data_IF_347727507446
#
_entry.id   IF_347727507446
#
_cell.length_a   1.000
_cell.length_b   1.000
_cell.length_c   1.000
_cell.angle_alpha   90.00
_cell.angle_beta   90.00
_cell.angle_gamma   90.00
#
_symmetry.space_group_name_H-M   'P 1'
#
loop_
_entity.id
_entity.type
_entity.pdbx_description
1 polymer ?
#
# COMPACT_ATOMS: atom_id res chain seq x y z
N UNK A 1 13.68 -4.96 -34.22
CA UNK A 1 12.94 -5.55 -32.99
C UNK A 1 12.92 -4.52 -31.76
N UNK A 2 11.51 -4.91 -31.42
CA UNK A 2 11.69 -3.67 -30.28
C UNK A 2 12.27 -4.41 -29.19
N UNK A 3 12.51 -3.50 -28.40
CA UNK A 3 13.22 -3.87 -26.91
C UNK A 3 11.93 -4.48 -25.91
N UNK A 4 12.70 -5.96 -26.01
CA UNK A 4 11.92 -6.85 -25.11
C UNK A 4 12.11 -6.69 -23.36
N UNK A 5 10.87 -6.15 -22.54
CA UNK A 5 10.17 -5.53 -21.29
C UNK A 5 9.46 -7.24 -21.11
N UNK A 6 10.04 -8.00 -19.83
CA UNK A 6 9.34 -8.97 -19.13
C UNK A 6 8.88 -7.71 -17.72
N UNK A 7 7.58 -8.07 -17.17
CA UNK A 7 6.79 -7.54 -16.68
C UNK A 7 6.83 -8.99 -15.63
N UNK A 8 7.05 -9.14 -14.62
CA UNK A 8 7.36 -10.41 -13.74
C UNK A 8 5.79 -10.21 -12.55
N UNK A 9 4.79 -10.28 -12.65
CA UNK A 9 3.70 -10.61 -11.66
C UNK A 9 2.95 -9.53 -12.40
N UNK A 10 1.33 -10.30 -12.24
CA UNK A 10 0.37 -9.45 -12.73
C UNK A 10 -0.27 -8.10 -11.66
N UNK A 11 0.65 -7.47 -10.89
CA UNK A 11 0.55 -6.48 -10.23
C UNK A 11 0.06 -5.36 -10.78
N UNK A 12 -1.10 -4.57 -10.34
CA UNK A 12 -1.50 -3.27 -10.81
C UNK A 12 -0.76 -2.31 -11.48
N UNK A 13 0.16 -2.24 -10.99
CA UNK A 13 1.28 -1.55 -11.66
C UNK A 13 2.16 -2.16 -12.37
N UNK A 14 1.99 -3.39 -12.59
CA UNK A 14 2.81 -3.71 -13.75
C UNK A 14 1.94 -4.35 -14.91
N UNK A 15 0.78 -4.16 -14.44
CA UNK A 15 0.05 -4.74 -15.74
C UNK A 15 -0.07 -3.06 -16.42
N UNK A 16 -0.37 -1.70 -15.53
CA UNK A 16 -0.52 -0.51 -16.29
C UNK A 16 0.70 -0.27 -16.89
N UNK A 17 2.00 -0.14 -16.23
CA UNK A 17 2.97 0.20 -17.24
C UNK A 17 3.20 -1.04 -18.10
N UNK A 18 2.91 -2.59 -18.09
CA UNK A 18 2.68 -3.12 -19.61
C UNK A 18 2.06 -2.54 -20.92
N UNK A 19 0.81 -1.99 -20.45
CA UNK A 19 -0.16 -1.25 -20.94
C UNK A 19 0.29 -0.14 -22.11
N UNK A 20 0.99 1.10 -21.29
CA UNK A 20 2.16 1.93 -21.79
C UNK A 20 2.81 1.64 -22.61
N UNK A 21 3.95 0.73 -21.99
CA UNK A 21 4.90 0.63 -23.25
C UNK A 21 4.92 -0.52 -24.30
N UNK A 22 3.78 -1.20 -24.29
CA UNK A 22 3.17 -2.03 -24.95
C UNK A 22 2.84 -0.91 -26.33
N UNK A 23 1.81 0.28 -25.86
CA UNK A 23 1.23 0.83 -26.62
C UNK A 23 2.49 1.91 -27.64
N UNK A 24 3.75 1.53 -26.65
CA UNK A 24 4.79 2.79 -27.29
C UNK A 24 5.53 2.06 -28.40
N UNK A 25 5.14 0.46 -28.43
CA UNK A 25 5.81 -0.53 -29.60
C UNK A 25 6.92 -1.15 -28.41
N UNK A 26 6.67 -1.29 -27.59
CA UNK A 26 7.61 -2.65 -26.73
C UNK A 26 7.17 -4.00 -27.25
N UNK A 27 8.09 -4.92 -27.14
CA UNK A 27 7.08 -6.17 -27.01
C UNK A 27 7.38 -6.68 -25.47
N UNK A 28 6.38 -6.53 -24.99
CA UNK A 28 6.17 -6.77 -23.68
C UNK A 28 4.86 -7.50 -22.94
N UNK A 29 5.72 -8.98 -22.39
CA UNK A 29 5.11 -10.11 -21.89
C UNK A 29 5.61 -10.02 -20.21
N UNK A 30 3.65 -10.12 -19.88
CA UNK A 30 3.74 -10.34 -18.42
C UNK A 30 3.51 -11.85 -17.83
N UNK A 31 4.44 -11.95 -17.14
CA UNK A 31 4.04 -13.33 -16.16
C UNK A 31 3.41 -13.67 -14.93
N UNK A 32 2.63 -14.28 -14.81
CA UNK A 32 1.55 -14.49 -13.42
C UNK A 32 1.62 -16.12 -12.99
N UNK A 33 1.87 -16.01 -11.59
CA UNK A 33 1.43 -17.03 -11.32
C UNK A 33 -0.01 -18.23 -11.61
N UNK A 34 -0.88 -16.91 -11.16
CA UNK A 34 -2.18 -17.56 -11.06
C UNK A 34 -2.75 -18.17 -12.52
N UNK A 35 -3.91 -18.66 -12.59
CA UNK A 35 -4.80 -18.76 -14.01
C UNK A 35 -5.57 -17.75 -13.82
N UNK A 36 -5.76 -17.72 -14.85
CA UNK A 36 -7.20 -16.43 -15.68
C UNK A 36 -8.10 -16.01 -15.20
N UNK A 37 -9.21 -17.09 -14.77
CA UNK A 37 -10.02 -17.29 -13.74
C UNK A 37 -10.09 -17.09 -12.36
N UNK A 38 -8.66 -16.88 -11.79
CA UNK A 38 -8.17 -16.78 -10.32
C UNK A 38 -7.41 -15.67 -10.00
N UNK A 39 -7.49 -14.61 -10.37
CA UNK A 39 -6.87 -13.32 -10.42
C UNK A 39 -7.24 -12.79 -9.10
N UNK A 40 -6.29 -11.97 -8.26
CA UNK A 40 -6.11 -11.37 -7.11
C UNK A 40 -6.65 -12.60 -5.66
N UNK A 41 -7.63 -11.20 -4.74
CA UNK A 41 -8.23 -12.27 -3.76
C UNK A 41 -9.41 -12.28 -4.29
N UNK A 42 -10.40 -12.79 -3.49
CA UNK A 42 -11.68 -12.78 -3.30
C UNK A 42 -12.64 -11.55 -2.36
N UNK A 43 -11.92 -10.37 -2.86
CA UNK A 43 -12.07 -8.69 -1.83
C UNK A 43 -12.86 -7.83 -3.29
N UNK A 44 -13.25 -6.82 -1.98
CA UNK A 44 -13.41 -5.26 -2.92
C UNK A 44 -12.27 -4.71 -2.66
N UNK A 45 -11.57 -3.62 -3.61
CA UNK A 45 -10.74 -2.61 -2.95
C UNK A 45 -11.59 -1.19 -3.40
N UNK A 46 -10.85 -0.25 -2.87
CA UNK A 46 -11.62 1.58 -2.75
C UNK A 46 -10.01 2.02 -2.85
N UNK A 47 -10.26 2.72 -4.24
CA UNK A 47 -9.18 3.60 -4.82
C UNK A 47 -9.52 5.13 -5.39
N UNK A 48 -8.62 5.93 -5.79
CA UNK A 48 -8.67 6.87 -6.55
C UNK A 48 -9.21 6.90 -7.56
N UNK A 49 -10.17 6.85 -8.39
CA UNK A 49 -10.43 6.64 -10.08
C UNK A 49 -9.44 7.67 -10.94
N UNK A 50 -9.04 8.69 -10.11
CA UNK A 50 -8.27 9.27 -11.27
C UNK A 50 -6.84 9.21 -11.39
N UNK A 51 -6.42 8.00 -11.15
CA UNK A 51 -5.56 6.87 -11.14
C UNK A 51 -5.60 6.52 -12.26
N UNK A 52 -6.84 6.06 -12.94
CA UNK A 52 -6.95 5.46 -14.16
C UNK A 52 -7.05 6.90 -15.64
N UNK A 53 -7.41 7.94 -14.91
CA UNK A 53 -7.07 8.98 -15.99
C UNK A 53 -6.00 9.42 -16.50
N UNK A 54 -4.91 9.10 -15.03
CA UNK A 54 -3.36 9.71 -15.34
C UNK A 54 -2.48 8.70 -16.10
N UNK A 55 -2.97 7.73 -16.47
CA UNK A 55 -3.05 6.29 -17.36
C UNK A 55 -3.62 6.15 -18.82
N UNK A 56 -4.37 6.88 -18.77
CA UNK A 56 -5.54 7.01 -19.94
C UNK A 56 -5.99 5.57 -20.05
N UNK A 57 -6.04 5.12 -18.99
CA UNK A 57 -7.29 3.76 -19.03
C UNK A 57 -8.88 4.00 -18.39
N UNK A 58 -9.25 3.47 -19.39
CA UNK A 58 -10.99 3.72 -19.21
C UNK A 58 -11.12 3.47 -17.56
N UNK A 59 -12.55 4.19 -17.37
CA UNK A 59 -13.08 4.62 -16.20
C UNK A 59 -13.98 2.83 -16.22
N UNK A 60 -14.22 2.38 -15.15
CA UNK A 60 -15.19 0.82 -15.20
C UNK A 60 -16.73 1.69 -15.60
N UNK A 61 -16.83 2.54 -15.50
CA UNK A 61 -18.36 3.04 -16.34
C UNK A 61 -18.28 2.77 -17.89
N UNK A 62 -17.29 2.91 -18.14
CA UNK A 62 -17.13 3.24 -19.95
C UNK A 62 -16.71 1.82 -20.63
N UNK A 63 -16.37 0.94 -19.89
CA UNK A 63 -16.07 -0.46 -20.19
C UNK A 63 -17.72 -1.31 -19.49
N UNK A 64 -18.71 -0.75 -18.98
CA UNK A 64 -19.57 -1.54 -18.24
C UNK A 64 -19.33 -2.55 -16.94
N UNK A 65 -18.12 -2.23 -16.11
CA UNK A 65 -17.71 -2.69 -14.88
C UNK A 65 -18.50 -2.29 -13.88
N UNK A 66 -19.15 -2.92 -12.90
CA UNK A 66 -19.81 -2.62 -11.36
C UNK A 66 -19.04 -1.83 -10.80
N UNK A 67 -19.32 -0.76 -10.16
CA UNK A 67 -18.73 -0.16 -8.93
C UNK A 67 -19.30 0.83 -8.03
N UNK A 68 -19.05 0.97 -6.96
CA UNK A 68 -19.79 2.07 -5.96
C UNK A 68 -19.02 3.16 -5.72
N UNK A 69 -19.58 4.13 -5.17
CA UNK A 69 -18.78 4.95 -4.37
C UNK A 69 -18.36 4.55 -3.02
N UNK A 70 -17.46 5.35 -2.57
CA UNK A 70 -16.81 4.88 -0.82
C UNK A 70 -18.00 5.77 -0.28
N UNK A 71 -18.20 4.92 1.06
CA UNK A 71 -19.33 5.48 1.82
C UNK A 71 -17.96 6.00 3.01
N UNK A 72 -18.87 7.08 4.18
CA UNK A 72 -18.40 7.19 5.36
C UNK A 72 -17.94 5.86 6.45
N UNK A 73 -17.02 6.06 6.70
CA UNK A 73 -15.92 5.60 7.93
C UNK A 73 -16.08 5.75 9.47
N UNK A 74 -16.56 5.59 10.19
CA UNK A 74 -16.64 5.25 11.67
C UNK A 74 -15.66 4.73 12.50
N UNK A 75 -14.54 6.08 12.89
CA UNK A 75 -13.71 5.05 13.71
C UNK A 75 -13.60 5.54 15.18
N UNK A 76 -13.24 4.14 15.77
CA UNK A 76 -13.64 3.94 17.04
C UNK A 76 -12.44 3.24 17.98
N UNK A 77 -11.74 3.71 19.01
CA UNK A 77 -10.90 3.16 19.61
C UNK A 77 -11.14 1.99 20.53
N UNK A 78 -10.19 1.13 21.61
CA UNK A 78 -10.31 0.42 21.82
C UNK A 78 -11.71 0.40 22.94
N UNK A 79 -11.96 1.02 23.35
CA UNK A 79 -12.93 1.31 24.33
C UNK A 79 -14.11 2.80 24.41
N UNK A 80 -13.32 3.11 23.17
CA UNK A 80 -14.43 4.41 22.31
C UNK A 80 -16.09 4.21 22.68
N UNK A 81 -16.38 5.37 23.70
CA UNK A 81 -17.47 5.55 23.66
C UNK A 81 -18.40 6.10 22.15
N UNK A 82 -19.97 5.84 21.92
CA UNK A 82 -20.71 6.22 21.07
C UNK A 82 -20.40 8.12 20.36
N UNK A 83 -20.36 8.53 21.86
CA UNK A 83 -20.00 10.13 21.20
C UNK A 83 -18.87 10.27 21.17
N UNK A 84 -17.78 9.85 21.33
CA UNK A 84 -16.19 9.88 20.87
C UNK A 84 -15.84 9.31 19.64
N UNK A 85 -16.60 8.25 18.98
CA UNK A 85 -16.15 7.89 17.63
C UNK A 85 -15.96 8.89 16.49
N UNK A 86 -15.44 8.85 15.96
CA UNK A 86 -14.48 9.84 14.91
C UNK A 86 -15.20 9.32 13.86
N UNK A 87 -15.92 10.33 12.91
CA UNK A 87 -16.42 9.68 11.37
C UNK A 87 -15.72 10.89 10.89
N UNK A 88 -15.24 9.65 9.99
CA UNK A 88 -14.47 10.26 8.43
C UNK A 88 -15.48 10.25 7.30
N UNK A 89 -16.35 11.81 7.07
CA UNK A 89 -17.01 11.97 6.14
C UNK A 89 -15.86 11.63 4.63
N UNK A 90 -17.21 10.96 3.53
CA UNK A 90 -16.44 11.13 2.20
C UNK A 90 -16.67 12.96 1.88
N UNK A 91 -15.78 13.22 0.56
CA UNK A 91 -15.94 14.65 -0.01
C UNK A 91 -17.25 14.97 0.00
N UNK A 92 -17.71 15.47 -0.43
CA UNK A 92 -18.88 16.01 -0.80
C UNK A 92 -18.70 16.51 -2.93
N UNK A 93 -17.63 16.81 -3.31
CA UNK A 93 -17.33 16.73 -4.84
C UNK A 93 -17.04 15.47 -5.03
N UNK A 94 -17.76 14.65 -6.07
CA UNK A 94 -17.37 13.39 -6.79
C UNK A 94 -16.46 13.31 -7.53
N UNK A 95 -15.68 13.77 -7.65
CA UNK A 95 -14.29 14.24 -8.58
C UNK A 95 -13.16 13.70 -7.42
N UNK A 96 -13.42 14.23 -5.90
CA UNK A 96 -12.50 13.73 -4.78
C UNK A 96 -12.67 12.08 -4.61
N UNK A 97 -14.00 11.82 -4.81
CA UNK A 97 -14.29 10.67 -3.94
C UNK A 97 -13.25 9.34 -4.32
N UNK A 98 -13.48 8.66 -3.77
CA UNK A 98 -12.73 7.39 -3.90
C UNK A 98 -14.23 6.45 -4.43
N UNK A 99 -13.96 5.44 -5.05
CA UNK A 99 -14.87 4.10 -5.96
C UNK A 99 -13.92 2.89 -5.03
N UNK A 100 -15.10 1.57 -4.77
CA UNK A 100 -14.89 0.52 -4.23
C UNK A 100 -15.53 -0.29 -5.38
N UNK A 101 -14.66 -1.37 -5.91
CA UNK A 101 -14.86 -2.14 -6.83
C UNK A 101 -14.18 -4.16 -6.49
N UNK A 102 -15.06 -4.46 -6.74
CA UNK A 102 -14.46 -5.74 -6.77
C UNK A 102 -13.15 -6.19 -7.20
N UNK A 103 -12.68 -6.86 -6.95
CA UNK A 103 -10.94 -7.13 -6.91
C UNK A 103 -10.40 -7.19 -8.41
N UNK A 104 -11.33 -8.72 -8.73
CA UNK A 104 -11.66 -9.47 -9.87
C UNK A 104 -12.08 -8.20 -10.86
N UNK A 105 -12.93 -7.22 -10.84
CA UNK A 105 -12.88 -6.31 -12.08
C UNK A 105 -12.02 -5.70 -12.48
N UNK A 106 -11.55 -5.16 -11.47
CA UNK A 106 -10.09 -3.85 -11.25
C UNK A 106 -8.84 -5.04 -11.81
N UNK A 107 -8.89 -6.18 -11.52
CA UNK A 107 -7.88 -7.25 -12.99
C UNK A 107 -8.53 -7.12 -13.99
N UNK A 108 -9.62 -7.40 -14.11
CA UNK A 108 -10.20 -7.57 -15.58
C UNK A 108 -9.95 -6.41 -16.34
N UNK A 109 -10.30 -5.07 -15.92
CA UNK A 109 -9.70 -4.09 -16.13
C UNK A 109 -9.03 -3.35 -16.80
N UNK A 110 -7.64 -3.86 -15.97
CA UNK A 110 -6.34 -3.89 -16.08
C UNK A 110 -5.56 -4.33 -17.07
N UNK A 111 -6.17 -5.92 -17.19
CA UNK A 111 -5.37 -6.82 -18.00
C UNK A 111 -6.11 -5.99 -19.51
N UNK A 112 -7.42 -5.90 -19.62
CA UNK A 112 -8.29 -5.45 -20.84
C UNK A 112 -6.92 -4.47 -21.29
N UNK A 113 -7.13 -3.49 -20.30
CA UNK A 113 -6.22 -2.76 -20.86
C UNK A 113 -4.31 -2.77 -21.62
N UNK A 114 -4.03 -3.93 -20.73
CA UNK A 114 -3.12 -4.26 -20.96
C UNK A 114 -2.57 -5.06 -22.61
N UNK A 115 -3.96 -6.00 -22.21
CA UNK A 115 -3.10 -6.85 -23.32
C UNK A 115 -4.16 -6.19 -24.79
N UNK A 116 -5.15 -4.89 -24.56
CA UNK A 116 -5.97 -4.44 -25.82
C UNK A 116 -4.75 -3.37 -26.52
N UNK A 117 -3.79 -3.05 -25.33
CA UNK A 117 -2.62 -1.37 -25.87
C UNK A 117 -1.10 -2.54 -26.32
N UNK A 118 -1.42 -4.34 -26.71
CA UNK A 118 -0.34 -5.14 -27.16
C UNK A 118 0.13 -5.93 -26.32
N UNK A 119 0.41 -5.88 -24.87
CA UNK A 119 1.12 -6.89 -23.99
C UNK A 119 0.10 -8.12 -23.98
N UNK A 120 1.71 -9.13 -23.81
CA UNK A 120 1.42 -10.39 -23.59
C UNK A 120 1.13 -10.85 -22.20
N UNK A 121 -0.08 -11.84 -22.01
CA UNK A 121 -0.42 -12.51 -20.89
C UNK A 121 0.48 -14.31 -21.04
N UNK A 122 1.21 -14.43 -20.09
CA UNK A 122 1.15 -16.01 -19.73
C UNK A 122 1.44 -16.28 -18.34
N UNK A 123 0.44 -17.11 -18.36
CA UNK A 123 -0.67 -16.85 -16.85
C UNK A 123 -0.32 -18.45 -16.62
N UNK A 124 -0.28 -19.09 -15.03
CA UNK A 124 0.20 -20.25 -14.55
C UNK A 124 1.88 -20.56 -14.64
N UNK A 125 2.64 -19.04 -14.58
CA UNK A 125 4.33 -19.15 -14.90
C UNK A 125 4.82 -18.81 -13.28
N UNK A 126 5.39 -19.68 -12.51
CA UNK A 126 6.45 -19.72 -11.24
C UNK A 126 7.33 -18.81 -11.66
N UNK A 127 7.68 -17.62 -11.50
CA UNK A 127 8.95 -17.14 -11.21
C UNK A 127 9.63 -17.72 -9.86
N UNK A 128 10.72 -18.13 -10.53
CA UNK A 128 11.78 -18.50 -9.17
C UNK A 128 12.81 -17.93 -9.11
N UNK A 129 13.02 -16.56 -9.88
CA UNK A 129 14.04 -15.76 -9.52
C UNK A 129 14.65 -15.14 -10.76
N UNK A 130 15.43 -14.12 -10.61
CA UNK A 130 16.59 -13.58 -11.42
C UNK A 130 17.39 -13.77 -12.13
N UNK A 131 17.27 -13.83 -13.47
CA UNK A 131 18.54 -14.13 -14.13
C UNK A 131 19.33 -13.02 -14.28
N UNK A 132 20.92 -13.45 -13.81
CA UNK A 132 21.62 -12.42 -13.66
C UNK A 132 23.04 -12.20 -14.40
N UNK A 133 23.32 -11.48 -15.46
CA UNK A 133 24.94 -11.09 -15.54
C UNK A 133 25.72 -10.14 -15.02
N UNK A 134 26.26 -10.75 -13.93
CA UNK A 134 27.10 -9.99 -13.03
C UNK A 134 26.13 -9.16 -12.15
N UNK A 135 26.05 -7.77 -12.18
CA UNK A 135 25.28 -6.98 -11.70
C UNK A 135 23.94 -6.61 -12.19
N UNK A 136 23.99 -7.17 -13.56
CA UNK A 136 22.37 -6.74 -14.60
C UNK A 136 21.33 -8.16 -14.58
N UNK A 137 20.07 -7.91 -14.16
CA UNK A 137 19.24 -8.34 -14.29
C UNK A 137 18.98 -8.60 -15.47
N UNK A 138 18.57 -9.91 -16.69
CA UNK A 138 18.73 -10.37 -17.99
C UNK A 138 17.78 -10.77 -18.33
N UNK A 139 16.84 -11.01 -17.03
CA UNK A 139 15.57 -12.11 -17.38
C UNK A 139 15.10 -12.73 -16.15
N UNK A 140 14.03 -13.52 -15.95
CA UNK A 140 13.43 -14.53 -14.94
C UNK A 140 13.66 -15.79 -15.12
N UNK A 141 14.20 -16.66 -14.33
CA UNK A 141 13.93 -18.35 -14.29
C UNK A 141 12.29 -18.30 -13.86
N UNK A 142 12.25 -19.28 -14.00
CA UNK A 142 10.41 -20.01 -14.15
C UNK A 142 10.23 -21.46 -13.84
N UNK A 143 9.97 -22.13 -13.28
CA UNK A 143 8.70 -23.65 -13.78
C UNK A 143 8.50 -24.06 -15.43
N UNK A 144 8.57 -22.96 -16.17
CA UNK A 144 8.60 -23.26 -17.65
C UNK A 144 9.77 -22.65 -18.26
N UNK A 145 11.02 -22.25 -17.79
CA UNK A 145 12.03 -22.71 -18.25
C UNK A 145 12.54 -20.75 -17.68
N UNK A 146 13.65 -20.44 -19.31
CA UNK A 146 14.54 -19.30 -18.86
C UNK A 146 13.47 -18.17 -19.84
N UNK A 147 13.65 -17.03 -19.56
CA UNK A 147 13.23 -16.26 -20.46
C UNK A 147 14.17 -14.65 -19.93
N UNK A 148 14.32 -13.93 -21.52
CA UNK A 148 15.41 -13.25 -21.40
C UNK A 148 14.62 -11.87 -21.62
N UNK A 149 15.32 -10.68 -20.73
CA UNK A 149 14.44 -9.07 -21.48
C UNK A 149 15.61 -8.30 -21.64
N UNK A 150 15.80 -7.38 -21.94
CA UNK A 150 16.28 -5.93 -21.97
C UNK A 150 15.88 -5.30 -20.43
N UNK A 151 14.65 -5.42 -19.50
CA UNK A 151 14.06 -4.84 -19.02
C UNK A 151 13.27 -5.57 -18.43
N UNK A 152 13.40 -6.34 -17.02
CA UNK A 152 12.32 -6.71 -16.11
C UNK A 152 11.82 -5.81 -15.16
N UNK A 153 10.70 -5.36 -14.93
CA UNK A 153 10.08 -4.77 -14.50
C UNK A 153 9.19 -5.70 -13.05
N UNK A 154 9.66 -5.81 -12.04
CA UNK A 154 9.28 -6.45 -10.72
C UNK A 154 8.32 -5.84 -10.19
N UNK A 155 6.82 -6.58 -10.41
CA UNK A 155 5.75 -6.24 -9.44
C UNK A 155 5.07 -7.61 -9.01
N UNK A 156 5.92 -8.45 -8.37
CA UNK A 156 5.30 -9.62 -7.76
C UNK A 156 5.33 -9.70 -6.37
N UNK A 157 4.98 -8.34 -6.31
CA UNK A 157 4.46 -8.03 -4.67
C UNK A 157 5.42 -7.78 -3.53
N UNK A 158 4.89 -7.71 -2.20
CA UNK A 158 5.90 -7.84 -1.42
C UNK A 158 7.30 -8.66 -0.71
N UNK A 159 6.56 -9.80 -1.18
CA UNK A 159 7.67 -10.76 -0.61
C UNK A 159 8.35 -11.37 -2.35
N UNK A 160 8.32 -10.36 -3.19
CA UNK A 160 8.58 -10.63 -4.47
C UNK A 160 10.15 -11.67 -4.91
N UNK A 161 9.85 -12.55 -5.51
CA UNK A 161 10.50 -13.47 -5.47
C UNK A 161 12.15 -13.13 -6.54
N UNK A 162 12.38 -11.78 -6.95
CA UNK A 162 12.94 -11.37 -8.01
C UNK A 162 14.26 -10.41 -6.60
N UNK A 163 13.01 -9.43 -5.93
CA UNK A 163 13.80 -8.54 -5.38
C UNK A 163 14.64 -9.08 -3.85
N UNK A 164 13.80 -10.29 -3.76
CA UNK A 164 14.95 -11.22 -2.34
C UNK A 164 15.88 -12.25 -2.87
N UNK A 165 16.24 -12.48 -4.05
CA UNK A 165 17.36 -13.11 -4.69
C UNK A 165 18.07 -12.02 -5.54
N UNK A 166 17.84 -10.79 -5.71
CA UNK A 166 19.04 -9.80 -5.89
C UNK A 166 20.09 -9.92 -5.24
N UNK A 167 21.35 -9.99 -5.44
CA UNK A 167 22.83 -9.73 -5.59
C UNK A 167 22.63 -8.88 -3.62
N UNK A 168 23.21 -8.28 -3.16
CA UNK A 168 23.30 -7.71 -1.46
C UNK A 168 23.99 -6.46 -1.54
N UNK A 169 25.02 -6.77 -2.69
CA UNK A 169 25.89 -5.34 -3.11
C UNK A 169 25.27 -4.49 -4.06
N UNK A 170 24.21 -4.91 -4.56
CA UNK A 170 22.99 -3.58 -5.39
C UNK A 170 22.54 -2.79 -4.47
N UNK A 171 22.03 -3.61 -2.87
CA UNK A 171 21.27 -2.62 -1.98
C UNK A 171 20.25 -2.26 -1.81
N UNK A 172 19.77 -2.84 -2.74
CA UNK A 172 18.13 -2.96 -2.75
C UNK A 172 17.94 -3.75 -1.56
N UNK A 173 16.74 -3.81 -0.33
CA UNK A 173 16.04 -4.07 0.40
C UNK A 173 15.30 -5.27 0.10
N UNK A 174 15.08 -6.72 0.69
CA UNK A 174 14.97 -7.82 0.64
C UNK A 174 13.61 -8.19 1.24
N UNK A 175 13.55 -7.80 2.36
CA UNK A 175 12.33 -8.49 3.08
C UNK A 175 11.82 -7.39 3.84
N UNK A 176 10.98 -6.97 4.15
CA UNK A 176 10.28 -6.11 5.02
C UNK A 176 10.10 -7.09 6.59
N UNK A 177 10.63 -5.83 7.59
CA UNK A 177 10.63 -6.05 9.13
C UNK A 177 9.50 -6.40 9.76
N UNK A 178 9.76 -6.68 11.08
CA UNK A 178 8.39 -6.39 11.76
C UNK A 178 8.04 -4.96 11.91
N UNK A 179 6.57 -4.81 12.23
CA UNK A 179 6.29 -3.49 12.14
C UNK A 179 6.16 -2.73 10.34
N UNK A 180 7.05 -3.64 9.86
CA UNK A 180 6.65 -2.93 7.84
C UNK A 180 5.57 -4.02 7.51
N UNK A 181 4.88 -5.03 8.10
CA UNK A 181 3.74 -5.71 7.37
C UNK A 181 2.99 -6.13 8.39
N UNK A 182 1.58 -6.52 7.88
CA UNK A 182 0.57 -6.46 8.22
C UNK A 182 -0.19 -7.61 7.54
N UNK A 183 -0.58 -8.24 8.51
CA UNK A 183 -1.24 -9.58 7.96
C UNK A 183 -2.49 -9.40 8.65
N UNK A 184 -3.48 -9.63 6.71
CA UNK A 184 -4.96 -9.51 7.04
C UNK A 184 -5.27 -10.65 7.07
N UNK A 185 -6.92 -10.99 7.48
CA UNK A 185 -7.67 -11.37 7.42
C UNK A 185 -8.83 -11.02 6.41
N UNK A 186 -9.44 -11.36 5.38
CA UNK A 186 -10.84 -10.52 5.52
C UNK A 186 -11.78 -11.52 4.60
N UNK A 187 -12.88 -11.22 5.05
CA UNK A 187 -14.11 -12.60 4.46
C UNK A 187 -15.48 -11.87 4.91
N UNK A 188 -16.26 -12.28 4.33
CA UNK A 188 -17.83 -11.37 3.55
C UNK A 188 -18.63 -12.64 4.37
N UNK A 189 -19.47 -12.22 5.20
CA UNK A 189 -20.31 -13.12 5.94
C UNK A 189 -22.22 -12.58 5.97
N UNK A 190 -23.33 -13.13 6.33
CA UNK A 190 -24.43 -12.98 6.55
C UNK A 190 -24.77 -11.93 7.25
N UNK A 191 -25.68 -11.38 6.95
CA UNK A 191 -26.21 -9.94 7.52
C UNK A 191 -27.62 -10.32 7.86
N UNK A 192 -27.71 -10.71 8.95
CA UNK A 192 -28.46 -11.18 9.82
C UNK A 192 -29.96 -10.10 10.46
N UNK A 193 -30.04 -8.81 10.23
CA UNK A 193 -30.19 -7.80 10.72
C UNK A 193 -30.36 -7.03 9.36
N UNK A 194 -31.49 -6.18 9.03
CA UNK A 194 -31.81 -5.34 8.62
C UNK A 194 -30.78 -3.57 8.15
N UNK A 195 -30.12 -3.81 7.21
CA UNK A 195 -28.71 -3.13 6.69
C UNK A 195 -29.52 -1.39 7.42
N UNK A 196 -30.57 -1.09 7.09
CA UNK A 196 -31.27 0.24 7.45
C UNK A 196 -30.91 0.52 8.78
N UNK A 197 -31.27 -0.28 9.52
CA UNK A 197 -30.88 -0.32 11.04
C UNK A 197 -29.69 0.09 11.80
N UNK A 198 -28.78 -0.17 10.85
CA UNK A 198 -27.43 -0.10 10.84
C UNK A 198 -26.88 1.12 10.91
N UNK A 199 -26.53 2.32 12.07
CA UNK A 199 -25.88 3.26 11.84
C UNK A 199 -24.82 3.39 11.53
N UNK A 200 -23.56 3.02 11.95
CA UNK A 200 -22.56 3.65 11.53
C UNK A 200 -21.77 1.93 10.50
N UNK A 201 -22.37 1.86 9.05
CA UNK A 201 -22.24 0.99 7.86
C UNK A 201 -21.12 0.49 8.01
N UNK A 202 -20.36 2.16 7.83
CA UNK A 202 -18.48 1.26 7.90
C UNK A 202 -17.92 1.45 8.85
N UNK A 203 -17.54 0.56 10.01
CA UNK A 203 -17.33 0.46 11.20
C UNK A 203 -15.45 0.52 11.25
N UNK A 204 -14.60 0.76 11.91
CA UNK A 204 -13.28 0.94 11.88
C UNK A 204 -12.78 0.57 12.86
N UNK A 205 -12.63 -0.53 13.93
CA UNK A 205 -11.90 -0.61 15.11
C UNK A 205 -10.34 -0.60 15.39
N UNK A 206 -9.78 0.80 15.84
CA UNK A 206 -8.68 0.96 16.13
C UNK A 206 -7.89 -0.54 17.72
N UNK A 207 -6.87 -0.66 17.42
CA UNK A 207 -6.59 -2.62 18.58
C UNK A 207 -7.69 -2.96 18.84
N UNK A 208 -8.58 -3.61 17.86
CA UNK A 208 -9.74 -4.06 18.37
C UNK A 208 -9.23 -5.14 19.54
N UNK A 209 -7.92 -5.95 19.32
CA UNK A 209 -7.49 -6.98 20.41
C UNK A 209 -6.49 -6.58 21.13
N UNK A 210 -6.46 -6.79 22.49
CA UNK A 210 -6.01 -5.87 23.62
C UNK A 210 -4.15 -6.59 23.59
N UNK A 211 -4.18 -8.00 22.54
CA UNK A 211 -3.25 -8.14 22.89
C UNK A 211 -2.23 -7.95 21.81
N UNK A 212 -2.78 -7.41 20.86
CA UNK A 212 -2.01 -7.48 19.32
C UNK A 212 -2.53 -5.96 18.87
N UNK A 213 -1.22 -5.41 18.41
CA UNK A 213 -1.19 -4.19 17.49
C UNK A 213 -1.91 -3.82 16.07
N UNK A 214 -3.46 -3.80 15.63
CA UNK A 214 -3.89 -3.69 14.99
C UNK A 214 -5.17 -2.84 14.28
N UNK A 215 -5.93 -3.34 13.08
CA UNK A 215 -7.35 -2.69 13.04
C UNK A 215 -8.14 -3.64 12.55
N UNK A 216 -9.49 -3.12 12.65
CA UNK A 216 -10.73 -3.90 12.14
C UNK A 216 -11.81 -3.24 11.56
N UNK A 217 -11.89 -3.73 11.03
CA UNK A 217 -13.54 -3.47 10.52
C UNK A 217 -14.92 -4.64 10.26
N UNK A 218 -16.08 -3.64 10.20
CA UNK A 218 -17.49 -4.17 9.79
C UNK A 218 -17.74 -3.50 9.33
N UNK A 219 -18.04 -3.66 7.63
CA UNK A 219 -18.57 -2.58 6.42
C UNK A 219 -19.75 -3.42 6.29
N UNK A 220 -21.19 -2.80 6.30
CA UNK A 220 -22.51 -3.50 6.66
C UNK A 220 -22.68 -3.34 4.90
N UNK A 221 -22.98 -3.84 3.94
CA UNK A 221 -23.18 -4.18 2.36
C UNK A 221 -25.11 -4.30 2.54
N UNK A 222 -25.73 -4.35 1.79
CA UNK A 222 -26.98 -4.51 1.54
C UNK A 222 -27.22 -6.11 2.10
N UNK A 223 -26.68 -6.96 1.80
CA UNK A 223 -26.94 -8.10 1.51
C UNK A 223 -26.12 -9.29 2.38
N UNK A 224 -24.81 -8.66 2.86
CA UNK A 224 -23.17 -9.11 3.45
C UNK A 224 -22.79 -8.09 4.77
N UNK A 225 -22.09 -8.71 5.50
CA UNK A 225 -21.16 -8.00 6.16
C UNK A 225 -19.68 -8.26 5.51
N UNK A 226 -18.94 -7.29 5.55
CA UNK A 226 -17.92 -7.62 4.99
C UNK A 226 -16.62 -7.03 6.38
N UNK A 227 -16.04 -7.86 6.78
CA UNK A 227 -15.36 -8.14 8.16
C UNK A 227 -13.49 -8.16 7.83
N UNK A 228 -12.68 -7.11 8.30
CA UNK A 228 -11.80 -7.07 7.80
C UNK A 228 -11.04 -7.27 9.71
N UNK A 229 -9.79 -8.69 10.08
CA UNK A 229 -9.05 -8.27 11.07
C UNK A 229 -7.73 -8.16 10.38
N UNK A 230 -6.65 -7.50 10.61
CA UNK A 230 -5.22 -6.97 10.42
C UNK A 230 -4.30 -6.81 11.85
N UNK A 231 -3.44 -7.29 11.67
CA UNK A 231 -1.88 -7.37 12.83
C UNK A 231 -1.27 -7.15 12.53
N UNK A 232 -0.33 -6.70 13.37
CA UNK A 232 1.35 -6.63 12.88
C UNK A 232 2.24 -7.53 12.91
N UNK A 233 1.31 -8.74 13.95
CA UNK A 233 1.95 -10.11 14.21
C UNK A 233 1.20 -11.04 12.96
N UNK A 234 1.75 -12.43 12.81
CA UNK A 234 1.18 -12.86 12.26
C UNK A 234 -0.40 -13.78 12.34
N UNK A 235 -1.35 -13.55 12.10
CA UNK A 235 -2.76 -14.37 12.03
C UNK A 235 -2.90 -15.33 12.07
N UNK A 236 -3.49 -16.43 13.51
CA UNK A 236 -3.72 -18.13 12.96
C UNK A 236 -5.24 -18.20 12.46
N UNK A 237 -5.96 -19.03 11.97
CA UNK A 237 -7.34 -18.89 12.27
C UNK A 237 -7.94 -19.17 12.94
N UNK A 238 -7.66 -19.89 14.40
CA UNK A 238 -7.92 -19.66 15.91
C UNK A 238 -8.59 -18.44 16.26
N UNK A 239 -6.92 -17.73 15.89
CA UNK A 239 -7.47 -15.87 16.64
C UNK A 239 -8.40 -15.42 15.64
N UNK A 240 -8.57 -15.51 14.35
CA UNK A 240 -9.83 -15.09 13.93
C UNK A 240 -10.60 -15.00 13.96
N UNK A 241 -11.09 -16.55 14.15
CA UNK A 241 -12.15 -17.02 15.18
C UNK A 241 -12.59 -16.51 16.35
N UNK A 242 -12.05 -16.54 17.07
CA UNK A 242 -12.00 -15.94 18.56
C UNK A 242 -12.38 -14.33 18.43
N UNK A 243 -11.64 -13.35 17.46
CA UNK A 243 -11.66 -12.39 17.14
C UNK A 243 -12.72 -11.92 16.90
N UNK A 244 -13.63 -12.64 15.74
CA UNK A 244 -14.77 -12.59 15.20
C UNK A 244 -15.81 -12.67 15.97
N UNK A 245 -16.14 -13.57 16.83
CA UNK A 245 -17.11 -14.12 18.00
C UNK A 245 -16.58 -12.94 18.85
N UNK A 246 -15.65 -12.37 19.03
CA UNK A 246 -15.48 -11.10 20.41
C UNK A 246 -16.41 -9.89 18.94
N UNK A 247 -16.23 -9.28 18.33
CA UNK A 247 -16.87 -8.87 17.20
C UNK A 247 -18.05 -8.79 17.20
N UNK A 248 -19.09 -10.18 17.10
CA UNK A 248 -20.27 -10.49 16.99
C UNK A 248 -20.89 -10.24 18.52
N UNK A 249 -20.40 -10.04 19.35
CA UNK A 249 -21.13 -9.98 20.80
C UNK A 249 -21.72 -8.09 20.35
N UNK A 250 -20.66 -7.41 19.89
CA UNK A 250 -21.27 -5.30 20.07
C UNK A 250 -21.76 -5.34 18.50
N UNK A 251 -21.44 -6.59 17.47
CA UNK A 251 -22.15 -5.84 16.05
C UNK A 251 -22.91 -7.19 15.78
N UNK A 252 -23.96 -7.11 15.95
CA UNK A 252 -24.89 -7.87 15.18
C UNK A 252 -25.57 -7.67 13.87
N UNK A 253 -25.08 -7.30 12.97
CA UNK A 253 -24.43 -7.05 11.26
C UNK A 253 -23.73 -8.17 11.02
N UNK A 254 -22.85 -8.62 11.98
CA UNK A 254 -21.91 -9.49 11.23
C UNK A 254 -22.65 -11.00 11.86
N UNK A 255 -22.84 -11.49 10.98
CA UNK A 255 -23.38 -13.21 10.85
C UNK A 255 -22.18 -14.12 11.02
N UNK A 256 -22.68 -15.36 11.24
CA UNK A 256 -21.85 -16.41 11.04
C UNK A 256 -21.84 -17.04 9.97
N UNK A 257 -22.41 -16.94 9.26
CA UNK A 257 -22.14 -17.31 7.80
C UNK A 257 -21.16 -17.10 6.94
N UNK A 258 -20.28 -17.90 6.68
CA UNK A 258 -19.19 -17.30 5.66
C UNK A 258 -19.58 -17.56 3.86
N UNK A 259 -19.93 -16.24 3.30
CA UNK A 259 -20.33 -16.42 2.35
C UNK A 259 -19.07 -16.50 0.77
N UNK A 260 -18.14 -15.46 1.21
CA UNK A 260 -16.92 -15.98 0.35
C UNK A 260 -16.15 -15.21 1.17
N UNK A 261 -14.53 -15.51 0.67
CA UNK A 261 -13.47 -14.63 1.03
C UNK A 261 -13.03 -15.56 2.16
N UNK A 262 -12.20 -15.24 3.50
CA UNK A 262 -11.49 -15.96 3.99
C UNK A 262 -10.38 -16.51 3.56
N UNK A 263 -9.23 -15.36 3.20
CA UNK A 263 -7.72 -15.39 2.44
C UNK A 263 -7.44 -14.36 3.29
N UNK A 264 -6.10 -15.02 3.72
CA UNK A 264 -4.96 -14.38 4.73
C UNK A 264 -3.57 -13.60 3.75
N UNK A 265 -3.83 -12.55 3.85
CA UNK A 265 -2.91 -11.61 3.02
C UNK A 265 -1.55 -10.80 3.93
N UNK A 266 -0.49 -10.65 3.24
CA UNK A 266 0.52 -9.90 3.76
C UNK A 266 0.72 -8.72 3.01
N UNK A 267 -0.05 -7.19 3.47
CA UNK A 267 0.12 -5.95 3.09
C UNK A 267 1.61 -5.22 3.71
N UNK A 268 2.53 -4.70 2.82
CA UNK A 268 3.50 -4.05 3.18
C UNK A 268 3.00 -2.77 3.32
N UNK A 269 3.38 -2.35 4.61
CA UNK A 269 2.93 -0.92 5.56
C UNK A 269 4.20 -0.55 6.19
N UNK A 270 4.73 0.06 5.27
CA UNK A 270 6.57 0.81 5.29
C UNK A 270 7.13 1.87 4.20
N UNK A 271 7.95 2.31 4.95
CA UNK A 271 8.21 3.07 3.26
C UNK A 271 8.51 2.49 2.15
N UNK A 272 8.43 3.22 1.33
CA UNK A 272 8.57 3.06 -0.10
C UNK A 272 10.50 2.56 0.01
N UNK A 273 11.08 1.19 -1.16
CA UNK A 273 12.28 1.20 -1.52
C UNK A 273 13.30 2.68 -1.30
N UNK A 274 14.52 2.36 -0.45
CA UNK A 274 15.66 3.36 -0.84
C UNK A 274 16.22 3.61 -1.85
N UNK A 275 16.08 2.11 -2.27
CA UNK A 275 16.95 1.72 -4.24
C UNK A 275 15.74 1.26 -4.67
N UNK A 276 15.34 1.59 -5.86
CA UNK A 276 13.77 0.83 -7.11
C UNK A 276 14.26 0.16 -7.92
N UNK A 277 15.97 0.32 -8.21
CA UNK A 277 16.50 0.50 -9.72
C UNK A 277 17.57 -0.62 -9.69
N UNK A 278 17.79 -1.19 -10.57
CA UNK A 278 19.17 -1.70 -10.27
C UNK A 278 19.49 -1.71 -12.31
N UNK A 279 20.57 -2.43 -12.75
CA UNK A 279 21.09 -2.49 -14.22
C UNK A 279 19.73 -3.72 -14.89
N UNK A 280 19.01 -3.14 -15.75
CA UNK A 280 18.10 -4.49 -16.22
C UNK A 280 17.30 -4.56 -15.10
N UNK A 281 17.08 -3.83 -14.01
CA UNK A 281 15.40 -3.45 -13.18
C UNK A 281 15.28 -2.82 -12.60
N UNK A 282 13.61 -3.00 -12.46
CA UNK A 282 12.72 -2.09 -11.63
C UNK A 282 11.38 -2.21 -11.06
N UNK A 283 11.68 -2.20 -9.85
CA UNK A 283 10.10 -2.63 -8.65
C UNK A 283 9.11 -1.86 -8.85
N UNK A 284 8.48 -2.00 -8.98
CA UNK A 284 7.06 -0.70 -9.14
C UNK A 284 5.71 -1.70 -8.19
N UNK A 285 4.78 -0.76 -7.31
CA UNK A 285 3.83 -1.40 -6.64
C UNK A 285 4.41 -1.82 -5.09
N UNK A 286 3.73 -3.21 -4.68
CA UNK A 286 4.27 -3.18 -3.23
C UNK A 286 5.93 -4.16 -3.48
N UNK A 287 6.02 -4.62 -4.60
CA UNK A 287 7.55 -5.34 -4.72
C UNK A 287 8.48 -3.56 -4.23
N UNK A 288 7.97 -2.36 -4.74
CA UNK A 288 8.84 -1.23 -4.16
C UNK A 288 8.27 -0.37 -3.08
N UNK A 289 7.68 -1.05 -2.21
CA UNK A 289 6.18 -1.16 -0.90
C UNK A 289 5.96 0.56 -1.24
N UNK A 290 5.12 0.51 -2.34
CA UNK A 290 4.31 1.89 -2.80
C UNK A 290 2.56 1.87 -1.96
N UNK A 291 2.78 1.22 -1.19
CA UNK A 291 1.41 1.16 -0.08
C UNK A 291 1.54 1.99 1.00
N UNK A 292 0.70 3.06 1.13
CA UNK A 292 0.20 4.23 1.83
C UNK A 292 0.53 2.96 3.74
N UNK A 293 1.41 3.41 4.17
CA UNK A 293 1.50 2.56 5.17
C UNK A 293 0.38 3.05 6.53
N UNK A 294 -0.31 3.29 6.54
CA UNK A 294 -1.19 3.96 7.48
C UNK A 294 -2.59 3.34 7.42
N UNK A 295 -2.53 3.14 5.79
CA UNK A 295 -4.40 2.37 5.30
C UNK A 295 -3.92 1.48 4.24
N UNK A 296 -3.02 0.71 4.11
CA UNK A 296 -2.73 0.26 3.45
C UNK A 296 -3.14 0.12 2.06
N UNK A 297 -3.58 1.00 2.02
CA UNK A 297 -3.93 1.59 0.12
C UNK A 297 -2.58 1.81 -1.12
N UNK A 298 -2.90 0.86 -1.88
CA UNK A 298 -1.34 0.73 -3.02
C UNK A 298 -1.76 0.61 -4.25
N UNK A 299 -3.22 0.58 -4.79
CA UNK A 299 -3.66 0.57 -6.13
C UNK A 299 -3.47 1.65 -7.03
N UNK A 300 -4.32 3.17 -6.31
CA UNK A 300 -4.15 3.88 -7.19
C UNK A 300 -2.45 4.69 -7.15
N UNK A 301 -1.55 4.66 -6.31
CA UNK A 301 -0.37 5.01 -6.34
C UNK A 301 0.35 3.51 -7.21
N UNK A 302 0.27 2.57 -7.22
CA UNK A 302 1.05 1.84 -7.96
C UNK A 302 0.80 1.95 -10.11
N UNK A 303 -0.79 2.55 -9.96
CA UNK A 303 -1.32 2.81 -11.09
C UNK A 303 -0.46 3.79 -11.54
N UNK A 304 -0.40 4.57 -10.81
CA UNK A 304 0.07 6.37 -11.35
C UNK A 304 1.64 6.28 -11.50
N UNK A 305 2.39 5.45 -10.70
CA UNK A 305 3.85 5.92 -10.64
C UNK A 305 3.95 4.86 -11.88
N UNK A 306 3.22 3.84 -12.71
CA UNK A 306 3.41 3.00 -13.76
C UNK A 306 3.99 4.24 -14.97
N UNK A 307 3.08 5.15 -15.27
CA UNK A 307 3.71 6.03 -15.82
C UNK A 307 4.62 6.98 -15.81
N UNK A 308 5.03 6.93 -14.63
CA UNK A 308 6.28 7.88 -14.41
C UNK A 308 7.77 6.62 -14.64
N UNK A 309 7.41 5.13 -14.77
CA UNK A 309 8.22 4.23 -15.29
C UNK A 309 8.12 4.23 -16.38
N UNK A 310 6.98 4.21 -16.86
CA UNK A 310 7.02 4.21 -18.89
C UNK A 310 7.63 5.24 -19.04
N UNK A 311 7.03 6.33 -19.05
CA UNK A 311 8.11 7.48 -19.58
C UNK A 311 9.35 7.78 -19.39
N UNK A 312 10.12 6.93 -18.29
CA UNK A 312 11.75 6.70 -17.65
C UNK A 312 12.22 5.87 -18.83
N UNK A 313 11.55 4.56 -19.08
CA UNK A 313 11.68 3.47 -20.21
C UNK A 313 11.90 4.46 -21.74
N UNK A 314 10.96 4.98 -21.72
CA UNK A 314 10.57 5.53 -23.71
C UNK A 314 12.21 6.40 -23.60
N UNK A 315 11.90 7.95 -22.72
CA UNK A 315 13.19 8.47 -22.69
C UNK A 315 14.83 7.46 -23.00
N UNK A 316 14.76 6.67 -22.45
CA UNK A 316 15.89 5.63 -22.67
C UNK A 316 16.21 5.35 -24.16
N UNK A 317 16.19 6.31 -25.41
CA UNK A 317 16.22 6.28 -26.14
C UNK A 317 17.39 4.74 -26.85
N UNK A 318 17.98 4.58 -26.09
CA UNK A 318 19.18 3.72 -25.98
C UNK A 318 19.35 2.36 -26.14
N UNK A 319 17.98 2.06 -24.86
CA UNK A 319 17.71 1.14 -24.92
C UNK A 319 18.68 0.10 -23.89
N UNK A 320 19.84 0.95 -22.79
CA UNK A 320 20.20 0.46 -21.92
C UNK A 320 19.81 0.06 -20.45
N UNK A 321 18.77 0.43 -20.32
CA UNK A 321 18.25 0.15 -19.20
C UNK A 321 18.91 -0.28 -17.53
N UNK A 322 19.89 0.88 -17.77
CA UNK A 322 20.88 1.22 -16.72
C UNK A 322 20.32 1.72 -15.43
N UNK A 323 21.24 1.09 -14.53
CA UNK A 323 20.52 2.04 -12.96
C UNK A 323 20.80 3.70 -12.61
N UNK A 324 21.40 4.10 -14.01
CA UNK A 324 21.62 5.32 -14.44
C UNK A 324 20.63 6.16 -15.34
N UNK A 325 19.86 5.29 -16.21
CA UNK A 325 18.92 5.93 -16.65
C UNK A 325 17.55 5.54 -16.16
N UNK A 326 17.50 4.55 -15.79
CA UNK A 326 16.01 3.64 -14.59
C UNK A 326 16.03 5.08 -13.57
N UNK A 327 17.44 5.50 -13.21
CA UNK A 327 16.93 6.87 -11.98
C UNK A 327 16.15 7.65 -11.79
N UNK A 328 15.48 8.80 -13.05
CA UNK A 328 14.81 9.01 -13.52
C UNK A 328 13.16 8.61 -12.69
N UNK A 329 13.33 7.44 -13.35
CA UNK A 329 11.62 7.04 -12.57
C UNK A 329 12.01 6.96 -10.49
N UNK A 330 12.96 6.96 -10.06
CA UNK A 330 12.77 6.89 -8.51
C UNK A 330 12.56 8.08 -8.11
N UNK A 331 14.02 8.99 -8.52
CA UNK A 331 13.60 10.34 -8.70
C UNK A 331 12.55 11.19 -8.71
N UNK A 332 11.49 11.15 -9.13
CA UNK A 332 10.16 11.49 -10.14
C UNK A 332 9.25 10.76 -9.20
N UNK A 333 9.50 9.38 -8.88
CA UNK A 333 8.41 9.05 -7.65
C UNK A 333 9.08 9.41 -6.08
N UNK A 334 9.81 9.42 -6.10
CA UNK A 334 10.24 10.52 -4.36
C UNK A 334 9.88 12.17 -4.55
N UNK A 335 9.94 12.73 -5.91
CA UNK A 335 9.34 14.11 -5.57
C UNK A 335 8.07 14.45 -5.77
N UNK A 336 7.43 13.22 -6.23
CA UNK A 336 5.70 13.38 -6.24
C UNK A 336 4.74 12.53 -5.14
N UNK A 337 5.49 11.67 -4.95
CA UNK A 337 4.83 10.10 -4.09
C UNK A 337 5.17 10.00 -2.64
N UNK A 338 6.84 9.29 -2.73
CA UNK A 338 7.35 8.82 -1.68
C UNK A 338 7.95 10.16 -0.82
N UNK A 339 8.17 11.05 -0.71
CA UNK A 339 8.16 12.42 0.11
C UNK A 339 6.71 12.09 1.01
N UNK A 340 5.65 11.87 0.37
CA UNK A 340 4.38 11.87 1.02
C UNK A 340 4.12 10.58 1.81
N UNK A 341 4.56 9.30 1.49
CA UNK A 341 4.37 8.00 1.82
C UNK A 341 5.23 7.74 3.21
N UNK A 342 6.62 8.01 2.75
CA UNK A 342 7.50 7.72 3.77
C UNK A 342 7.49 8.48 5.24
N UNK A 343 7.24 9.76 5.32
CA UNK A 343 6.71 10.19 6.84
C UNK A 343 5.94 9.51 7.61
N UNK A 344 4.90 9.17 6.31
CA UNK A 344 3.51 8.46 6.91
C UNK A 344 4.19 6.95 7.55
N UNK A 345 4.80 6.29 7.04
CA UNK A 345 5.61 5.53 8.12
C UNK A 345 6.14 5.48 9.96
N UNK A 346 6.52 6.78 9.79
CA UNK A 346 7.33 7.32 11.00
C UNK A 346 6.01 7.32 12.13
N UNK A 347 4.71 7.75 11.19
CA UNK A 347 3.50 7.85 11.84
C UNK A 347 2.77 6.71 12.58
N UNK A 348 2.85 5.97 11.34
CA UNK A 348 2.38 4.60 11.64
C UNK A 348 2.97 3.64 12.83
N UNK A 349 4.68 4.14 13.21
CA UNK A 349 5.14 3.55 14.25
C UNK A 349 4.75 4.44 15.06
N UNK A 350 4.13 5.61 15.66
CA UNK A 350 4.21 5.91 16.91
C UNK A 350 2.73 4.93 17.48
N UNK A 351 1.52 4.28 16.40
CA UNK A 351 0.17 3.77 17.01
C UNK A 351 1.12 2.40 17.32
N UNK A 352 2.21 2.12 16.83
CA UNK A 352 2.72 0.90 17.25
C UNK A 352 3.40 0.83 18.56
N UNK A 353 3.64 1.95 19.16
CA UNK A 353 4.06 2.51 20.40
C UNK A 353 3.27 2.73 21.53
N UNK A 354 2.04 3.17 21.53
CA UNK A 354 1.28 3.81 22.32
C UNK A 354 0.53 2.54 22.88
N UNK A 355 -0.32 2.77 23.73
CA UNK A 355 -0.96 1.81 24.30
C UNK A 355 -2.67 2.01 24.41
N UNK A 356 -3.38 1.04 24.43
CA UNK A 356 -4.94 1.25 24.42
C UNK A 356 -5.18 2.16 24.85
N UNK A 357 -5.42 2.40 26.34
CA UNK A 357 -5.31 3.92 27.08
C UNK A 357 -5.04 5.00 26.35
N UNK A 358 -3.74 5.19 25.94
CA UNK A 358 -3.17 6.24 25.58
C UNK A 358 -3.85 6.78 23.87
N UNK A 359 -4.34 5.39 22.82
CA UNK A 359 -5.31 5.83 21.93
C UNK A 359 -6.57 6.21 22.21
N UNK A 360 -7.24 5.42 23.34
CA UNK A 360 -8.62 5.88 24.07
C UNK A 360 -8.29 7.42 24.68
N UNK A 361 -7.41 7.81 25.11
CA UNK A 361 -7.18 9.44 25.81
C UNK A 361 -7.29 10.46 24.78
N UNK A 362 -6.25 10.03 23.81
CA UNK A 362 -6.50 10.71 22.14
C UNK A 362 -7.57 10.84 21.44
N UNK A 363 -8.34 9.99 21.89
CA UNK A 363 -9.74 9.63 21.50
C UNK A 363 -10.54 11.04 22.48
N UNK A 364 -10.93 10.78 23.48
CA UNK A 364 -11.78 11.24 24.76
C UNK A 364 -11.28 13.12 24.41
N UNK A 365 -9.76 13.21 24.79
CA UNK A 365 -9.38 14.68 24.76
C UNK A 365 -9.26 15.16 23.39
N UNK A 366 -9.62 14.58 22.16
CA UNK A 366 -9.77 15.36 20.95
C UNK A 366 -8.48 15.05 20.38
N UNK A 367 -7.39 14.54 20.83
CA UNK A 367 -6.04 14.80 20.34
C UNK A 367 -5.97 14.22 18.82
N UNK A 368 -6.36 13.11 18.47
CA UNK A 368 -7.14 12.65 17.36
C UNK A 368 -8.40 12.80 16.79
N UNK A 369 -8.18 13.38 15.52
CA UNK A 369 -9.91 14.28 14.80
C UNK A 369 -9.74 13.82 13.63
N UNK A 370 -11.13 13.37 12.87
CA UNK A 370 -11.32 13.36 11.53
C UNK A 370 -10.63 14.00 10.29
N UNK A 371 -9.99 14.97 11.07
CA UNK A 371 -8.92 15.77 10.39
C UNK A 371 -7.33 15.07 10.06
N UNK A 372 -6.54 14.35 11.03
CA UNK A 372 -5.61 13.52 10.94
C UNK A 372 -5.96 12.08 10.27
N UNK A 373 -7.40 11.47 10.50
CA UNK A 373 -7.65 10.29 10.05
C UNK A 373 -7.50 10.94 8.19
N UNK A 374 -8.53 11.71 8.04
CA UNK A 374 -8.64 11.89 6.49
C UNK A 374 -7.25 12.67 5.61
N UNK A 375 -6.69 13.14 6.18
CA UNK A 375 -5.20 13.63 5.66
C UNK A 375 -4.36 12.20 5.36
N UNK A 376 -4.55 11.30 6.36
CA UNK A 376 -3.89 9.88 6.28
C UNK A 376 -4.33 8.71 5.18
N UNK A 377 -5.75 9.26 4.83
CA UNK A 377 -6.42 8.10 3.89
C UNK A 377 -6.54 8.98 2.91
N UNK A 378 -6.12 10.28 2.73
CA UNK A 378 -6.35 10.99 1.17
C UNK A 378 -5.01 11.10 0.53
N UNK A 379 -4.53 10.29 0.63
CA UNK A 379 -2.49 10.23 0.49
C UNK A 379 -2.12 12.13 0.20
N UNK A 380 -2.62 12.37 1.06
CA UNK A 380 -2.35 14.64 1.16
C UNK A 380 -1.05 14.33 1.94
N UNK A 381 -0.08 16.14 1.37
CA UNK A 381 1.14 16.16 1.68
C UNK A 381 0.78 16.16 3.24
N UNK A 382 2.17 15.37 3.97
CA UNK A 382 1.99 15.94 5.22
C UNK A 382 1.98 17.72 6.14
N UNK A 383 2.47 18.75 4.78
CA UNK A 383 2.09 19.48 5.14
C UNK A 383 0.70 20.29 5.39
N UNK A 384 -0.41 19.17 4.94
CA UNK A 384 -1.85 19.81 5.18
C UNK A 384 -2.35 19.70 6.87
N UNK A 385 -1.16 18.78 7.71
CA UNK A 385 -0.97 18.31 8.83
C UNK A 385 -0.83 20.07 10.12
N UNK A 386 -0.34 20.47 9.62
CA UNK A 386 0.13 22.08 9.54
C UNK A 386 -0.77 23.00 9.21
N UNK A 387 -2.19 22.51 9.05
CA UNK A 387 -3.12 23.69 8.88
C UNK A 387 -3.68 24.61 10.44
N UNK A 388 -3.81 25.68 10.48
CA UNK A 388 -4.42 26.48 11.36
C UNK A 388 -5.68 25.96 11.92
N UNK A 389 -4.98 24.94 13.34
CA UNK A 389 -6.47 24.46 14.26
C UNK A 389 -6.73 25.70 15.42
N UNK A 390 -7.33 26.32 15.77
CA UNK A 390 -7.86 27.08 16.45
C UNK A 390 -8.14 25.79 18.08
N UNK A 391 -7.67 24.41 18.04
CA UNK A 391 -7.91 23.87 19.26
C UNK A 391 -6.53 23.43 19.58
N UNK A 392 -5.86 23.45 18.81
CA UNK A 392 -4.01 23.01 18.46
C UNK A 392 -3.34 23.56 20.04
N UNK A 393 -3.62 24.83 20.68
CA UNK A 393 -3.44 24.95 22.53
C UNK A 393 -4.26 24.29 23.37
N UNK A 394 -5.21 23.24 22.83
CA UNK A 394 -5.92 22.78 23.86
C UNK A 394 -5.96 21.25 23.64
N UNK A 395 -5.44 20.98 22.97
CA UNK A 395 -5.01 19.51 22.13
C UNK A 395 -3.14 19.54 22.67
N UNK A 396 -2.23 20.23 22.95
CA UNK A 396 -1.42 20.93 23.08
C UNK A 396 -1.26 20.29 24.62
N UNK A 397 -1.94 21.27 25.36
CA UNK A 397 -2.34 21.13 26.64
C UNK A 397 -2.75 19.81 27.19
N UNK A 398 -3.82 19.17 26.27
CA UNK A 398 -4.20 17.55 27.11
C UNK A 398 -3.40 16.77 26.67
N UNK A 399 -2.14 17.06 26.26
CA UNK A 399 -1.13 16.13 26.09
C UNK A 399 0.40 15.66 26.56
N UNK A 400 0.26 17.02 27.51
CA UNK A 400 0.74 17.56 29.10
C UNK A 400 0.57 16.73 30.09
N UNK A 401 -1.05 15.95 29.98
CA UNK A 401 -1.53 14.96 30.97
C UNK A 401 -1.09 13.55 30.78
N UNK A 402 -0.13 13.27 29.52
CA UNK A 402 0.68 11.99 29.37
C UNK A 402 2.13 12.33 28.85
N UNK A 403 3.00 12.23 29.79
CA UNK A 403 4.42 12.93 29.34
C UNK A 403 4.70 11.61 28.61
N UNK A 404 4.53 10.53 28.93
CA UNK A 404 4.79 9.43 28.36
C UNK A 404 4.54 9.69 26.44
N UNK A 405 3.29 9.39 26.25
CA UNK A 405 2.78 10.07 24.97
C UNK A 405 3.12 11.27 23.95
N UNK A 406 2.87 12.54 25.04
CA UNK A 406 4.08 13.65 24.77
C UNK A 406 5.26 13.36 23.97
N UNK A 407 6.16 12.16 24.97
CA UNK A 407 7.41 11.77 24.57
C UNK A 407 7.71 10.83 23.53
N UNK A 408 6.48 10.02 23.42
CA UNK A 408 6.83 9.35 22.16
C UNK A 408 6.59 10.30 20.58
N UNK A 409 4.88 11.16 20.54
CA UNK A 409 4.92 12.21 19.77
C UNK A 409 5.96 13.12 19.86
N UNK A 410 6.85 13.16 20.25
CA UNK A 410 7.77 14.42 19.90
C UNK A 410 9.15 13.37 19.74
N UNK A 411 9.27 12.60 19.73
CA UNK A 411 10.12 11.81 19.02
C UNK A 411 9.72 11.48 17.54
N UNK A 412 8.42 10.93 17.62
CA UNK A 412 8.02 10.92 15.65
C UNK A 412 8.46 12.29 15.20
N UNK A 413 7.71 13.35 15.70
CA UNK A 413 7.80 14.19 15.17
C UNK A 413 9.28 14.54 14.88
N UNK A 414 10.22 14.23 15.37
CA UNK A 414 11.62 14.59 14.87
C UNK A 414 12.19 13.88 14.10
N UNK A 415 11.79 12.47 13.89
CA UNK A 415 12.03 11.85 12.91
C UNK A 415 11.29 11.51 11.55
N UNK A 416 9.89 12.34 11.80
CA UNK A 416 9.68 13.08 10.44
C UNK A 416 10.33 14.14 9.95
N UNK A 417 10.70 15.02 10.58
CA UNK A 417 11.50 16.06 10.43
C UNK A 417 12.95 15.57 9.57
N UNK A 418 13.78 14.65 9.89
CA UNK A 418 14.58 13.80 9.98
C UNK A 418 14.46 13.39 8.50
N UNK A 419 13.43 12.73 8.14
CA UNK A 419 13.44 11.99 7.01
C UNK A 419 12.96 13.48 5.93
N UNK A 420 11.76 14.16 6.02
CA UNK A 420 11.87 15.20 5.21
C UNK A 420 13.02 16.03 4.78
N UNK A 421 13.99 16.12 5.73
CA UNK A 421 15.14 16.88 5.45
C UNK A 421 16.72 15.94 4.76
N UNK A 422 15.93 14.84 4.94
CA UNK A 422 17.03 13.61 3.84
C UNK A 422 16.71 13.41 2.67
N UNK A 423 15.55 13.61 2.39
CA UNK A 423 14.67 13.46 0.90
C UNK A 423 15.41 14.52 0.40
N UNK A 424 15.62 16.10 0.90
CA UNK A 424 16.11 17.07 -0.04
C UNK A 424 17.12 16.71 -0.76
N UNK A 425 17.96 15.79 -0.11
CA UNK A 425 19.35 15.23 -0.57
C UNK A 425 19.07 14.00 -1.50
N UNK A 426 18.23 13.60 -1.75
CA UNK A 426 18.10 12.63 -2.98
C UNK A 426 19.01 13.03 -4.33
N UNK A 427 19.82 12.22 -4.34
CA UNK A 427 20.59 12.77 -5.59
C UNK A 427 19.60 12.72 -6.83
N UNK A 428 19.58 14.25 -7.81
CA UNK A 428 19.17 14.58 -9.02
C UNK A 428 19.31 13.20 -10.24
N UNK A 429 21.11 13.09 -10.09
CA UNK A 429 21.42 12.43 -11.32
C UNK A 429 22.26 11.33 -10.15
N UNK A 430 21.80 10.39 -10.95
CA UNK A 430 22.50 9.29 -10.42
C UNK A 430 24.03 8.93 -10.18
N UNK A 431 24.82 8.23 -9.06
CA UNK A 431 25.44 8.28 -8.55
C UNK A 431 25.60 7.20 -7.69
N UNK A 432 26.32 5.83 -8.11
CA UNK A 432 25.88 5.09 -7.20
C UNK A 432 26.81 5.05 -5.42
N UNK A 433 27.70 5.89 -5.54
CA UNK A 433 28.37 6.37 -3.94
C UNK A 433 27.08 7.32 -3.65
N UNK A 434 26.87 8.18 -4.18
CA UNK A 434 25.68 8.78 -3.42
C UNK A 434 24.53 8.44 -3.27
N UNK A 435 23.95 7.64 -4.11
CA UNK A 435 22.69 6.75 -3.90
C UNK A 435 22.74 6.04 -2.68
N UNK A 436 24.13 5.04 -2.46
CA UNK A 436 24.41 4.32 -1.66
C UNK A 436 24.08 5.08 -0.02
N UNK A 437 24.57 6.39 -0.38
CA UNK A 437 25.12 7.21 1.26
C UNK A 437 23.53 7.58 1.17
N UNK A 438 22.79 7.77 0.67
CA UNK A 438 21.46 8.94 1.00
C UNK A 438 20.41 7.51 1.34
N UNK A 439 20.64 6.43 0.41
CA UNK A 439 20.08 4.96 1.00
C UNK A 439 20.17 4.53 2.60
N UNK A 440 21.20 4.57 2.79
CA UNK A 440 21.58 4.59 4.10
C UNK A 440 21.24 5.47 5.09
N UNK A 441 21.27 6.84 4.95
CA UNK A 441 20.98 8.31 5.71
C UNK A 441 19.28 7.72 6.22
N UNK A 442 18.62 7.37 5.31
CA UNK A 442 17.10 7.01 4.32
C UNK A 442 16.58 5.98 5.44
N UNK A 443 17.20 5.05 5.24
CA UNK A 443 16.84 3.49 5.62
C UNK A 443 16.97 3.45 7.37
N UNK A 444 17.90 4.34 7.54
CA UNK A 444 18.09 4.61 9.50
C UNK A 444 17.71 5.44 9.97
N UNK A 445 16.91 6.51 9.44
CA UNK A 445 15.89 6.86 10.16
C UNK A 445 14.16 5.69 10.73
N UNK A 446 14.26 5.04 9.87
CA UNK A 446 13.06 3.91 10.16
C UNK A 446 13.94 3.10 10.77
N UNK A 447 15.17 2.06 10.88
CA UNK A 447 14.98 1.29 11.64
C UNK A 447 15.84 1.78 13.06
N UNK A 448 16.15 2.75 13.49
CA UNK A 448 16.38 2.93 14.95
C UNK A 448 15.66 2.56 15.50
N UNK A 449 14.59 3.25 15.54
CA UNK A 449 13.75 2.69 16.34
C UNK A 449 12.87 1.58 16.59
N UNK A 450 12.88 0.89 15.77
CA UNK A 450 12.65 -0.33 16.08
C UNK A 450 13.97 -1.54 16.47
N UNK A 451 15.30 -0.91 16.34
CA UNK A 451 16.29 -1.61 16.53
C UNK A 451 16.10 -1.19 18.51
N UNK A 452 16.01 0.32 18.65
CA UNK A 452 15.66 0.64 20.36
C UNK A 452 14.25 -0.07 20.87
N UNK A 453 13.26 -0.75 20.29
CA UNK A 453 12.35 -1.74 20.44
C UNK A 453 12.55 -2.95 20.73
N UNK A 454 14.03 -3.55 20.27
CA UNK A 454 14.25 -4.64 20.14
C UNK A 454 13.87 -5.91 18.90
N UNK A 455 13.05 -5.17 17.59
CA UNK A 455 12.41 -5.80 17.12
C UNK A 455 13.19 -5.88 15.65
N UNK A 456 14.30 -5.61 15.68
CA UNK A 456 15.41 -5.82 14.62
C UNK A 456 16.70 -5.85 14.86
#
# INVERSE_FOLDING_TARGET
MGKKIIVAGAGHGGLTAAALLAKAGYDVTIYERHAADNMGYDWTDIFDPKALDVVGCPRPEEVGLPWEWKIDMTFFGPHTTQDKKIRQRVPDDPQEMEIKMERSDIYKLLIDFATGSGAKMEYGVNIKGPIMDKDRVVGISTDKGDFFADLVIDAAGAESVIRTKLPDRLGIQKHPTWGEKFYVYRAFYDLPVDPATVDDKYKVMLYPDPESIGIGWIATEDTFSDLLIGHMDPLTMPEVEEIAERYRKTNPQLGTVKQRGGQMVLIPVRQPLSIMVADGYAAIGDSAFMTVPIIGSGIGNAIKNSKILAETNMADTAGTYSAETLWDYQYRYFQTMGKNIAPLALVKLLLTRISQDQLDFAFNEGILTWHELTITANHTSLWKFLHFDPNLPKRGLALLKDKDLLGKGAGVVADVAACLVIEQFLPKKYSRAKVKAWAKAYDTVFTHRLKAMGKV
#
